data_IF_225839046193
#
_entry.id   IF_225839046193
#
_cell.length_a   1.000
_cell.length_b   1.000
_cell.length_c   1.000
_cell.angle_alpha   90.00
_cell.angle_beta   90.00
_cell.angle_gamma   90.00
#
_symmetry.space_group_name_H-M   'P 1'
#
loop_
_entity.id
_entity.type
_entity.pdbx_description
1 polymer ?
#
# COMPACT_ATOMS: atom_id res chain seq x y z
N UNK A 1 -9.36 8.88 -0.14
CA UNK A 1 -8.81 9.98 1.04
C UNK A 1 -9.18 9.75 2.08
N UNK A 2 -8.34 9.49 3.02
CA UNK A 2 -8.09 9.64 4.51
C UNK A 2 -8.76 11.01 4.92
N UNK A 3 -9.56 10.99 6.04
CA UNK A 3 -9.53 12.28 6.85
C UNK A 3 -9.15 12.23 7.76
N UNK A 4 -9.03 13.06 8.72
CA UNK A 4 -8.96 13.14 10.31
C UNK A 4 -10.18 14.51 10.81
N UNK A 5 -10.70 14.13 11.74
CA UNK A 5 -11.54 14.84 12.36
C UNK A 5 -10.73 15.30 13.62
N UNK A 6 -10.88 16.53 14.32
CA UNK A 6 -10.37 16.99 15.16
C UNK A 6 -10.84 16.99 16.39
N UNK A 7 -12.13 16.38 16.20
CA UNK A 7 -12.73 15.69 17.86
C UNK A 7 -12.18 13.98 18.15
N UNK A 8 -11.20 13.55 16.95
CA UNK A 8 -10.28 12.59 17.29
C UNK A 8 -9.28 12.59 17.19
N UNK A 9 -8.87 13.69 17.86
CA UNK A 9 -6.99 13.86 18.44
C UNK A 9 -7.42 13.80 19.17
N UNK A 10 -6.42 12.84 19.69
CA UNK A 10 -5.76 12.61 21.48
C UNK A 10 -4.36 13.67 21.96
N UNK A 11 -4.82 14.75 22.81
CA UNK A 11 -3.81 15.64 23.02
C UNK A 11 -3.67 16.51 21.66
N UNK A 12 -2.86 17.60 22.10
CA UNK A 12 -2.12 18.96 21.32
C UNK A 12 -1.36 17.78 20.45
N UNK A 13 -1.09 18.74 19.28
CA UNK A 13 0.34 18.43 18.46
C UNK A 13 1.52 18.71 18.81
N UNK A 14 2.48 17.82 18.59
CA UNK A 14 3.44 17.57 19.29
C UNK A 14 4.29 17.30 21.16
N UNK A 15 2.69 17.06 21.32
CA UNK A 15 2.37 16.14 22.89
C UNK A 15 2.87 14.71 22.49
N UNK A 16 2.94 13.99 21.79
CA UNK A 16 3.97 12.65 21.74
C UNK A 16 5.18 12.54 20.78
N UNK A 17 5.42 13.71 20.70
CA UNK A 17 6.74 13.91 19.69
C UNK A 17 6.66 15.07 18.83
N UNK A 18 7.85 15.54 18.37
CA UNK A 18 7.77 16.81 17.79
C UNK A 18 6.99 16.99 16.12
N UNK A 19 6.43 17.31 16.17
CA UNK A 19 5.40 17.53 14.90
C UNK A 19 4.76 16.66 14.42
N UNK A 20 4.08 15.41 15.84
CA UNK A 20 3.47 14.35 15.60
C UNK A 20 1.86 15.05 16.32
N UNK A 21 0.86 14.36 15.11
CA UNK A 21 -0.50 14.33 16.20
C UNK A 21 -1.10 12.97 16.29
N UNK A 22 -1.73 12.61 17.48
CA UNK A 22 -2.26 11.58 17.60
C UNK A 22 -3.92 11.34 17.25
N UNK A 23 -4.38 10.12 16.79
CA UNK A 23 -5.43 10.40 16.60
C UNK A 23 -6.61 8.67 16.87
N UNK A 24 -7.37 8.77 17.38
CA UNK A 24 -8.28 7.94 17.97
C UNK A 24 -8.77 6.84 16.53
N UNK A 25 -9.13 7.72 15.67
CA UNK A 25 -9.87 7.44 14.45
C UNK A 25 -9.52 8.22 13.21
N UNK A 26 -10.05 7.72 12.05
CA UNK A 26 -9.28 8.01 10.54
C UNK A 26 -10.25 7.54 10.13
N UNK A 27 -11.49 8.54 8.93
CA UNK A 27 -12.12 8.31 8.21
C UNK A 27 -11.75 8.02 6.61
N UNK A 28 -12.68 7.53 6.14
CA UNK A 28 -12.83 7.76 4.15
C UNK A 28 -13.96 8.43 3.87
N UNK A 29 -13.33 9.24 2.24
CA UNK A 29 -14.38 9.87 1.81
C UNK A 29 -15.29 8.87 0.56
N UNK A 30 -13.99 7.98 0.10
CA UNK A 30 -13.69 7.17 -1.40
C UNK A 30 -14.09 5.71 -0.16
N UNK A 31 -14.48 4.91 -1.00
CA UNK A 31 -15.00 3.57 -0.97
C UNK A 31 -14.07 2.80 -2.07
N UNK A 32 -12.64 3.29 -2.09
CA UNK A 32 -11.48 2.76 -3.12
C UNK A 32 -10.36 2.22 -2.06
N UNK A 33 -9.63 1.31 -3.16
CA UNK A 33 -8.93 0.83 -2.37
C UNK A 33 -7.62 2.08 -1.35
N UNK A 34 -6.46 1.46 -0.88
CA UNK A 34 -5.81 1.73 0.09
C UNK A 34 -4.24 1.09 0.36
N UNK A 35 -3.07 1.64 0.73
CA UNK A 35 -1.89 0.56 1.35
C UNK A 35 -1.27 0.64 2.46
N UNK A 36 -1.83 -0.64 3.08
CA UNK A 36 -0.82 -0.50 4.42
C UNK A 36 0.64 -1.13 4.07
N UNK A 37 1.82 -0.12 4.29
CA UNK A 37 2.89 -0.35 4.03
C UNK A 37 3.65 -0.95 5.73
N UNK A 38 4.14 -1.78 5.29
CA UNK A 38 5.80 -2.07 6.55
C UNK A 38 6.65 -1.54 6.02
N UNK A 39 7.42 -0.89 6.99
CA UNK A 39 8.63 -0.31 6.38
C UNK A 39 10.23 -0.60 7.99
N UNK A 40 11.03 -0.47 7.64
CA UNK A 40 12.32 0.13 8.81
C UNK A 40 12.52 1.30 8.61
N UNK A 41 12.42 2.49 9.33
CA UNK A 41 13.44 3.43 9.26
C UNK A 41 14.73 3.35 9.99
N UNK A 42 15.80 3.94 9.98
CA UNK A 42 17.36 3.92 10.67
C UNK A 42 17.21 5.78 11.56
N UNK A 43 16.61 4.70 12.65
CA UNK A 43 16.57 6.01 13.65
C UNK A 43 18.43 5.61 14.46
N UNK A 44 18.70 6.66 15.30
CA UNK A 44 19.82 6.37 15.84
C UNK A 44 21.06 5.65 15.93
N UNK A 45 21.22 5.23 14.51
CA UNK A 45 21.45 3.73 14.36
C UNK A 45 21.20 2.36 13.77
N UNK A 46 19.65 2.26 14.46
CA UNK A 46 18.94 1.25 14.21
C UNK A 46 18.17 1.21 13.41
N UNK A 47 17.58 -0.36 12.69
CA UNK A 47 16.34 -0.42 12.27
C UNK A 47 15.17 -0.24 12.83
N UNK A 48 14.51 0.86 13.25
CA UNK A 48 13.09 0.55 14.04
C UNK A 48 12.03 0.22 12.81
N UNK A 49 10.81 -0.18 13.36
CA UNK A 49 9.79 -0.87 12.50
C UNK A 49 9.01 0.61 12.37
N UNK A 50 8.12 0.66 11.47
CA UNK A 50 6.98 1.77 11.52
C UNK A 50 6.09 1.17 10.32
N UNK A 51 4.63 1.76 10.76
CA UNK A 51 4.03 1.38 9.46
C UNK A 51 3.25 2.73 8.69
N UNK A 52 3.00 2.59 7.11
CA UNK A 52 2.02 3.89 6.73
C UNK A 52 0.80 3.66 5.95
N UNK A 53 -0.16 3.93 6.08
CA UNK A 53 -1.33 3.98 5.63
C UNK A 53 -1.31 4.82 4.30
N UNK A 54 -1.61 4.50 3.03
CA UNK A 54 -1.07 5.43 2.07
C UNK A 54 -2.62 5.22 1.24
N UNK A 55 -2.35 6.67 0.87
CA UNK A 55 -3.81 6.92 0.11
C UNK A 55 -4.20 6.31 -1.19
N UNK A 56 -3.04 6.55 -1.91
CA UNK A 56 -3.33 6.50 -3.22
C UNK A 56 -2.17 5.82 -3.88
N UNK A 57 -1.57 5.91 -5.06
CA UNK A 57 -0.42 5.41 -6.22
C UNK A 57 0.61 6.28 -6.14
N UNK A 58 0.47 7.49 -6.02
CA UNK A 58 1.28 8.72 -6.40
C UNK A 58 2.19 8.41 -4.45
N UNK A 59 1.54 8.38 -3.40
CA UNK A 59 2.23 8.46 -2.69
C UNK A 59 3.01 6.93 -2.20
N UNK A 60 2.17 5.65 -2.86
CA UNK A 60 3.31 4.59 -2.55
C UNK A 60 4.34 4.78 -3.51
N UNK A 61 4.43 5.31 -4.54
CA UNK A 61 5.47 5.02 -5.55
C UNK A 61 6.39 6.20 -5.04
N UNK A 62 5.73 7.07 -4.74
CA UNK A 62 7.33 8.17 -3.47
C UNK A 62 7.19 7.67 -2.49
N UNK A 63 7.16 6.68 -1.52
CA UNK A 63 7.54 6.02 -0.78
C UNK A 63 8.56 4.76 -1.44
N UNK A 64 8.09 4.53 -1.98
CA UNK A 64 8.67 2.97 -2.71
C UNK A 64 10.09 3.67 -3.75
N UNK A 65 10.32 5.00 -4.14
CA UNK A 65 11.42 5.75 -4.53
C UNK A 65 12.29 6.18 -3.48
N UNK A 66 11.61 6.06 -2.36
CA UNK A 66 12.77 7.13 -1.38
C UNK A 66 13.52 5.99 -0.53
N UNK A 67 13.00 4.58 -0.81
CA UNK A 67 14.29 3.59 -0.44
C UNK A 67 15.71 3.42 -0.42
N UNK A 68 16.32 3.44 0.54
CA UNK A 68 17.76 3.52 0.09
C UNK A 68 18.09 3.63 2.14
N UNK A 69 19.12 3.94 2.43
CA UNK A 69 20.37 3.44 3.71
C UNK A 69 19.24 3.81 5.45
N UNK A 70 18.76 4.90 4.87
CA UNK A 70 17.76 5.20 5.98
C UNK A 70 16.76 4.69 5.99
N UNK A 71 15.48 4.47 4.72
CA UNK A 71 14.95 3.47 5.16
C UNK A 71 14.48 2.47 4.04
N UNK A 72 13.70 1.23 4.37
CA UNK A 72 13.51 -0.18 3.68
C UNK A 72 11.99 -0.16 3.66
N UNK A 73 11.56 -0.59 2.83
CA UNK A 73 9.78 -1.01 2.38
C UNK A 73 10.58 -2.61 2.63
N UNK A 74 8.92 -3.22 3.37
CA UNK A 74 9.22 -4.92 3.63
C UNK A 74 8.42 -5.28 3.57
N UNK A 75 7.11 -4.74 3.08
CA UNK A 75 6.12 -5.62 2.89
C UNK A 75 4.53 -4.14 2.23
N UNK A 76 4.25 -4.46 1.42
CA UNK A 76 2.55 -3.32 1.00
C UNK A 76 2.04 -4.63 0.96
N UNK A 77 0.80 -4.35 1.44
CA UNK A 77 -0.52 -4.77 1.17
C UNK A 77 -1.48 -3.54 0.95
N UNK A 78 -2.55 -4.47 -0.33
CA UNK A 78 -3.31 -3.47 -0.50
C UNK A 78 -5.34 -4.20 0.08
N UNK A 79 -5.73 -3.05 0.37
CA UNK A 79 -6.49 -3.08 1.37
C UNK A 79 -8.07 -2.26 0.26
N UNK A 80 -8.88 -3.56 0.25
CA UNK A 80 -10.23 -3.29 -0.80
C UNK A 80 -11.21 -3.24 -0.66
N UNK A 81 -12.05 -2.81 -1.15
CA UNK A 81 -13.71 -2.77 -0.91
C UNK A 81 -14.35 -4.11 -1.11
N UNK A 82 -15.13 -4.52 -0.64
CA UNK A 82 -15.87 -5.87 -1.10
C UNK A 82 -15.88 -5.56 -2.81
N UNK A 83 -16.25 -4.60 -3.02
CA UNK A 83 -17.31 -4.65 -4.62
C UNK A 83 -15.74 -4.76 -5.87
N UNK A 84 -14.91 -4.21 -4.94
CA UNK A 84 -13.30 -4.58 -5.98
C UNK A 84 -12.72 -6.19 -5.89
N UNK A 85 -12.93 -7.09 -4.52
CA UNK A 85 -12.17 -7.74 -3.91
C UNK A 85 -13.36 -8.99 -4.29
N UNK A 86 -14.36 -8.84 -5.20
CA UNK A 86 -15.51 -9.30 -5.54
C UNK A 86 -16.09 -10.15 -4.00
N UNK A 87 -16.31 -9.70 -2.89
CA UNK A 87 -16.59 -10.05 -1.46
C UNK A 87 -17.49 -9.48 -0.97
N UNK A 88 -17.60 -9.57 0.84
CA UNK A 88 -18.77 -8.92 1.04
C UNK A 88 -18.22 -7.71 1.90
N UNK A 89 -16.92 -8.08 1.98
CA UNK A 89 -16.27 -6.57 2.90
C UNK A 89 -15.08 -6.38 2.80
N UNK A 90 -14.35 -5.52 3.07
CA UNK A 90 -12.89 -4.87 3.48
C UNK A 90 -12.00 -6.30 3.77
N UNK A 91 -11.13 -6.27 2.83
CA UNK A 91 -10.16 -7.29 3.09
C UNK A 91 -8.31 -6.66 2.83
N UNK A 92 -7.71 -6.90 3.44
CA UNK A 92 -6.17 -6.62 3.29
C UNK A 92 -5.46 -7.54 2.95
N UNK A 93 -4.67 -7.84 1.85
CA UNK A 93 -3.76 -8.71 1.43
C UNK A 93 -2.61 -8.35 0.40
N UNK A 94 -1.47 -8.91 0.63
CA UNK A 94 -0.13 -8.99 0.04
C UNK A 94 -0.14 -8.88 -1.08
N UNK A 95 0.36 -7.35 -1.87
CA UNK A 95 0.14 -6.87 -2.99
C UNK A 95 1.51 -7.86 -3.52
N UNK A 96 1.37 -8.47 -4.78
CA UNK A 96 2.26 -8.82 -5.38
C UNK A 96 3.07 -7.76 -6.94
N UNK A 97 1.75 -7.39 -7.26
CA UNK A 97 2.48 -6.43 -8.49
C UNK A 97 0.86 -5.21 -8.91
N UNK A 98 1.77 -4.17 -8.83
CA UNK A 98 0.77 -2.78 -8.77
C UNK A 98 1.28 -2.04 -10.24
N UNK A 99 0.07 -2.01 -11.28
CA UNK A 99 0.02 -1.52 -12.66
C UNK A 99 -0.82 -0.22 -12.60
N UNK A 100 -0.47 0.87 -13.37
CA UNK A 100 -1.59 1.55 -13.57
C UNK A 100 -1.53 1.76 -15.17
N UNK A 101 -2.74 1.97 -15.83
CA UNK A 101 -2.84 1.92 -17.15
C UNK A 101 -4.22 3.11 -17.40
N UNK A 102 -4.27 3.36 -18.70
CA UNK A 102 -5.65 4.02 -19.61
C UNK A 102 -6.57 3.51 -20.13
N UNK A 103 -7.82 3.10 -19.96
CA UNK A 103 -9.16 2.63 -20.37
C UNK A 103 -9.32 3.73 -21.59
N UNK A 104 -10.23 3.17 -22.39
CA UNK A 104 -10.03 4.05 -23.96
C UNK A 104 -11.07 5.38 -24.05
N UNK A 105 -11.95 5.85 -22.86
CA UNK A 105 -11.74 7.51 -22.12
C UNK A 105 -10.87 7.78 -21.78
N UNK A 106 -9.56 7.68 -21.37
CA UNK A 106 -8.58 7.95 -20.72
C UNK A 106 -8.32 8.29 -19.54
N UNK A 107 -9.58 7.75 -18.77
CA UNK A 107 -9.36 7.45 -16.91
C UNK A 107 -8.42 6.33 -16.38
N UNK A 108 -8.00 7.10 -15.70
CA UNK A 108 -6.34 5.70 -15.58
C UNK A 108 -7.22 4.94 -14.36
N UNK A 109 -6.96 3.53 -14.73
CA UNK A 109 -7.20 2.62 -14.50
C UNK A 109 -5.64 1.60 -13.41
N UNK A 110 -6.12 1.31 -12.12
CA UNK A 110 -5.17 0.47 -11.33
C UNK A 110 -5.64 -1.00 -11.61
N UNK A 111 -4.25 -1.73 -12.08
CA UNK A 111 -4.46 -2.96 -11.84
C UNK A 111 -3.55 -3.35 -10.68
N UNK A 112 -4.04 -4.27 -9.52
CA UNK A 112 -3.53 -5.01 -8.47
C UNK A 112 -3.40 -6.19 -8.44
N UNK A 113 -2.35 -7.16 -8.75
CA UNK A 113 -2.13 -8.67 -8.00
C UNK A 113 -1.73 -8.84 -6.69
N UNK A 114 -2.65 -9.52 -5.92
CA UNK A 114 -2.19 -10.20 -4.89
C UNK A 114 -1.86 -11.49 -4.38
N UNK A 115 -1.10 -11.83 -3.21
CA UNK A 115 -0.82 -13.11 -3.22
C UNK A 115 -1.36 -14.31 -3.30
N UNK A 116 -3.05 -14.44 -3.38
CA UNK A 116 -3.50 -15.28 -3.51
C UNK A 116 -3.99 -15.52 -5.31
N UNK A 117 -3.23 -14.70 -6.23
CA UNK A 117 -3.13 -14.83 -7.62
C UNK A 117 -4.77 -13.71 -7.95
N UNK A 118 -5.15 -13.68 -7.14
CA UNK A 118 -6.75 -12.72 -7.53
C UNK A 118 -6.03 -11.33 -8.23
N UNK A 119 -6.68 -10.81 -9.29
CA UNK A 119 -6.59 -9.50 -10.14
C UNK A 119 -7.61 -8.55 -9.58
N UNK A 120 -7.35 -7.39 -9.12
CA UNK A 120 -8.33 -6.54 -8.66
C UNK A 120 -7.78 -5.17 -9.96
N UNK A 121 -9.18 -4.30 -10.11
CA UNK A 121 -9.07 -2.75 -10.76
C UNK A 121 -10.29 -2.03 -9.88
N UNK A 122 -9.60 -0.94 -9.96
CA UNK A 122 -10.43 -0.01 -9.47
C UNK A 122 -11.23 1.04 -10.14
N UNK A 123 -12.37 0.16 -10.72
CA UNK A 123 -13.91 0.29 -11.44
C UNK A 123 -14.40 -0.12 -11.30
N UNK A 124 -15.62 0.34 -11.91
CA UNK A 124 -16.84 -0.09 -11.61
C UNK A 124 -17.78 -1.04 -13.09
N UNK A 125 -16.37 -0.80 -13.97
CA UNK A 125 -17.00 -0.56 -15.46
C UNK A 125 -16.64 -2.44 -15.22
N UNK A 126 -17.72 -3.25 -15.51
CA UNK A 126 -17.46 -4.57 -15.56
C UNK A 126 -17.10 -5.04 -16.98
N UNK A 127 -17.05 -4.92 -17.79
CA UNK A 127 -16.66 -5.50 -19.19
C UNK A 127 -15.51 -4.61 -19.70
N UNK A 128 -15.04 -4.34 -18.56
CA UNK A 128 -13.25 -3.86 -18.89
C UNK A 128 -12.20 -5.22 -19.07
N UNK A 129 -11.44 -4.80 -19.79
CA UNK A 129 -10.42 -6.21 -20.15
C UNK A 129 -9.24 -5.20 -20.31
N UNK A 130 -8.70 -6.10 -19.29
CA UNK A 130 -7.09 -5.21 -18.37
C UNK A 130 -6.21 -4.93 -19.67
N UNK A 131 -6.14 -6.24 -21.00
CA UNK A 131 -5.30 -6.00 -21.85
C UNK A 131 -6.12 -5.12 -23.14
N UNK A 132 -7.15 -4.54 -22.85
CA UNK A 132 -7.67 -2.84 -23.74
C UNK A 132 -6.79 -1.71 -23.00
N UNK A 133 -6.35 -1.96 -22.05
CA UNK A 133 -5.82 -0.44 -21.33
C UNK A 133 -4.62 -0.22 -22.15
N UNK A 134 -4.61 1.34 -22.12
CA UNK A 134 -3.10 1.17 -22.73
C UNK A 134 -2.30 2.65 -21.62
N UNK A 135 -0.72 1.99 -22.29
CA UNK A 135 -0.07 3.05 -21.49
C UNK A 135 0.25 2.28 -20.08
N UNK A 136 0.05 1.15 -19.90
CA UNK A 136 0.24 -0.16 -19.08
C UNK A 136 1.67 0.36 -18.80
N UNK A 137 1.86 0.92 -17.54
CA UNK A 137 3.18 0.93 -16.26
C UNK A 137 3.40 0.19 -14.97
N UNK A 138 4.01 -1.02 -14.74
CA UNK A 138 4.28 -1.01 -13.29
C UNK A 138 4.76 -0.08 -12.67
N UNK A 139 4.23 0.27 -11.53
CA UNK A 139 4.57 0.87 -9.85
C UNK A 139 5.13 0.20 -9.18
N UNK A 140 4.88 -1.03 -8.94
CA UNK A 140 5.59 -2.15 -8.27
C UNK A 140 5.24 -3.57 -8.58
N UNK A 141 6.39 -3.94 -8.03
CA UNK A 141 6.49 -5.69 -8.12
C UNK A 141 6.97 -6.16 -6.88
N UNK A 142 6.63 -7.17 -6.10
CA UNK A 142 6.78 -7.86 -4.83
C UNK A 142 8.56 -8.35 -5.14
N UNK A 143 9.70 -8.07 -4.49
CA UNK A 143 10.84 -9.15 -5.03
C UNK A 143 10.09 -10.52 -4.38
N UNK A 144 10.82 -11.39 -5.17
CA UNK A 144 10.99 -13.18 -5.24
C UNK A 144 11.68 -13.02 -3.98
N UNK A 145 11.11 -14.04 -2.73
CA UNK A 145 12.33 -14.35 -2.25
C UNK A 145 13.01 -15.90 -2.32
N UNK A 146 13.45 -15.58 -3.61
CA UNK A 146 14.29 -16.30 -4.01
C UNK A 146 16.15 -16.06 -3.48
N UNK A 147 16.15 -16.26 -2.56
CA UNK A 147 17.72 -15.87 -2.16
C UNK A 147 17.72 -15.79 -0.70
N UNK A 148 16.90 -16.69 0.21
CA UNK A 148 16.84 -16.74 1.52
C UNK A 148 18.29 -17.56 1.63
N UNK A 149 19.07 -17.34 1.97
CA UNK A 149 20.48 -18.39 2.46
C UNK A 149 19.93 -19.54 3.62
N UNK A 150 20.04 -20.87 2.88
CA UNK A 150 19.97 -21.52 3.69
C UNK A 150 20.69 -21.18 5.06
N UNK A 151 19.83 -21.34 6.44
CA UNK A 151 20.29 -21.17 7.59
C UNK A 151 21.06 -22.81 8.00
N UNK A 152 22.50 -21.76 8.06
CA UNK A 152 23.51 -22.87 8.67
C UNK A 152 23.38 -22.76 10.25
N UNK A 153 22.53 -23.35 10.86
CA UNK A 153 22.98 -23.51 12.29
C UNK A 153 23.36 -25.42 12.71
N UNK A 154 24.47 -25.65 12.13
CA UNK A 154 24.96 -26.91 12.76
C UNK A 154 25.83 -26.31 13.97
N UNK A 155 25.76 -26.91 15.26
CA UNK A 155 26.62 -26.75 16.09
C UNK A 155 26.29 -26.41 17.33
N UNK A 156 25.74 -28.00 17.74
CA UNK A 156 25.94 -28.19 19.48
C UNK A 156 26.60 -29.57 19.36
#
# INVERSE_FOLDING_TARGET
>A
MFRISMLDQSGSVGMFGDGLAHFHAVSRSLATHWYHVSLKRRHEGLYVAYEEMLNDEPRLVELLVSQGETMVVQEVQVVTPGWMNKGSCWKMEKLTSLSMGFNPAKVPICVMEVEGGDVYVNTHQHDLKVESLTGLKELYRRRSSEGALPSALGGL
#
